data_IF_412993072002
#
_entry.id   IF_412993072002
#
_cell.length_a   1.000
_cell.length_b   1.000
_cell.length_c   1.000
_cell.angle_alpha   90.00
_cell.angle_beta   90.00
_cell.angle_gamma   90.00
#
_symmetry.space_group_name_H-M   'P 1'
#
loop_
_entity.id
_entity.type
_entity.pdbx_description
1 polymer ?
#
# COMPACT_ATOMS: atom_id res chain seq x y z
N UNK A 1 -20.38 -1.15 -5.47
CA UNK A 1 -19.14 0.12 -5.76
C UNK A 1 -18.71 0.93 -4.74
N UNK A 2 -20.05 1.58 -3.49
CA UNK A 2 -19.77 2.04 -2.11
C UNK A 2 -18.85 1.03 -1.26
N UNK A 3 -19.12 -0.19 -1.15
CA UNK A 3 -17.79 -0.59 -0.21
C UNK A 3 -16.46 -0.69 -0.76
N UNK A 4 -15.92 -0.73 -2.10
CA UNK A 4 -14.63 -0.64 -2.69
C UNK A 4 -14.06 0.83 -2.21
N UNK A 5 -15.33 1.86 -2.67
CA UNK A 5 -14.85 3.41 -2.25
C UNK A 5 -14.16 3.61 -0.49
N UNK A 6 -14.88 2.89 0.07
CA UNK A 6 -14.47 3.14 1.58
C UNK A 6 -12.67 2.26 1.69
N UNK A 7 -12.32 1.47 1.03
CA UNK A 7 -10.99 1.25 0.90
C UNK A 7 -10.38 1.56 0.09
N UNK A 8 -10.64 2.52 -1.12
CA UNK A 8 -10.19 3.52 -1.82
C UNK A 8 -9.60 4.32 -0.95
N UNK A 9 -10.66 5.77 -0.53
CA UNK A 9 -10.64 5.98 0.49
C UNK A 9 -9.72 6.59 1.81
N UNK A 10 -10.02 5.10 2.01
CA UNK A 10 -9.05 4.55 2.83
C UNK A 10 -7.07 4.90 2.57
N UNK A 11 -7.34 4.22 1.54
CA UNK A 11 -5.69 3.90 0.51
C UNK A 11 -5.42 5.45 0.18
N UNK A 12 -6.27 6.39 -0.43
CA UNK A 12 -5.83 7.88 -0.93
C UNK A 12 -5.63 8.81 0.54
N UNK A 13 -5.92 8.71 1.86
CA UNK A 13 -5.85 9.47 3.30
C UNK A 13 -4.28 8.57 3.47
N UNK A 14 -4.03 7.24 4.04
CA UNK A 14 -2.81 6.90 3.92
C UNK A 14 -1.86 7.22 3.01
N UNK A 15 -1.94 7.38 1.89
CA UNK A 15 -1.18 7.62 0.52
C UNK A 15 -0.82 9.33 0.92
N UNK A 16 -1.68 10.11 1.08
CA UNK A 16 -1.69 11.47 1.39
C UNK A 16 -0.59 11.84 2.89
N UNK A 17 -1.02 10.77 3.71
CA UNK A 17 0.10 11.12 4.84
C UNK A 17 1.39 10.41 4.46
N UNK A 18 1.65 9.51 3.92
CA UNK A 18 3.00 9.07 3.81
C UNK A 18 3.73 10.26 3.03
N UNK A 19 3.07 11.47 2.43
CA UNK A 19 3.69 12.45 1.47
C UNK A 19 3.67 12.92 3.25
N UNK A 20 3.98 13.56 3.97
CA UNK A 20 4.38 14.17 5.56
C UNK A 20 5.37 13.69 5.81
N UNK A 21 6.21 12.49 5.75
CA UNK A 21 7.71 12.03 5.12
C UNK A 21 8.82 12.89 5.01
N UNK A 22 8.00 13.41 3.77
CA UNK A 22 8.75 15.01 3.45
C UNK A 22 8.97 16.34 4.59
N UNK A 23 8.29 15.72 5.59
CA UNK A 23 8.54 16.80 6.64
C UNK A 23 9.76 16.91 7.20
N UNK A 24 10.41 15.27 7.15
CA UNK A 24 11.46 15.20 7.88
C UNK A 24 12.56 16.42 7.30
N UNK A 25 12.73 16.48 5.84
CA UNK A 25 13.76 17.58 5.34
C UNK A 25 13.52 18.74 5.46
N UNK A 26 12.30 19.19 6.08
CA UNK A 26 12.39 20.66 7.08
C UNK A 26 13.02 20.44 8.21
N UNK A 27 12.62 19.46 8.84
CA UNK A 27 13.02 18.84 10.22
C UNK A 27 14.22 19.38 10.42
N UNK A 28 15.08 18.47 9.17
CA UNK A 28 16.48 18.43 9.25
C UNK A 28 17.31 19.88 8.85
N UNK A 29 16.74 20.71 8.32
CA UNK A 29 17.22 22.08 8.07
C UNK A 29 16.66 23.00 9.64
N UNK A 30 16.02 22.18 10.13
CA UNK A 30 16.13 23.34 11.87
C UNK A 30 16.79 22.66 12.57
N UNK A 31 17.55 21.69 12.62
CA UNK A 31 18.88 20.83 13.28
C UNK A 31 18.10 20.09 14.09
N UNK A 32 16.95 19.63 14.17
CA UNK A 32 16.61 18.20 14.22
C UNK A 32 16.38 16.72 13.39
N UNK A 33 17.62 16.26 13.97
CA UNK A 33 18.09 15.19 12.41
C UNK A 33 17.22 14.21 13.10
N UNK A 34 16.02 13.46 12.61
CA UNK A 34 15.48 12.28 12.55
C UNK A 34 16.31 11.33 11.62
N UNK A 35 16.38 10.19 12.01
CA UNK A 35 17.11 9.68 11.29
C UNK A 35 15.80 8.60 10.46
N UNK A 36 16.24 8.98 8.79
CA UNK A 36 15.39 8.32 7.77
C UNK A 36 14.99 6.71 8.11
N UNK A 37 16.18 6.32 8.21
CA UNK A 37 16.19 4.66 9.28
C UNK A 37 14.68 3.90 9.07
N UNK A 38 13.99 4.58 10.04
CA UNK A 38 12.98 4.07 10.77
C UNK A 38 11.59 4.95 10.05
N UNK A 39 11.39 6.03 9.68
CA UNK A 39 9.92 6.24 9.35
C UNK A 39 9.78 6.16 8.07
N UNK A 40 10.99 6.07 7.30
CA UNK A 40 10.76 5.95 5.77
C UNK A 40 10.43 4.16 5.74
N UNK A 41 10.92 3.29 6.28
CA UNK A 41 10.53 1.90 5.63
C UNK A 41 9.16 1.42 6.58
N UNK A 42 8.39 2.46 7.46
CA UNK A 42 7.59 2.07 8.41
C UNK A 42 6.37 2.59 6.95
N UNK A 43 6.39 4.08 6.76
CA UNK A 43 5.89 4.45 5.84
C UNK A 43 5.49 3.47 4.58
N UNK A 44 6.63 2.86 4.33
CA UNK A 44 6.45 2.12 2.69
C UNK A 44 5.82 1.15 3.23
N UNK A 45 5.98 0.28 4.67
CA UNK A 45 5.54 -1.03 5.14
C UNK A 45 3.99 -0.66 4.95
N UNK A 46 3.62 0.03 5.73
CA UNK A 46 2.57 0.36 5.79
C UNK A 46 1.17 0.33 4.37
N UNK A 47 1.62 1.19 3.53
CA UNK A 47 1.78 1.64 2.45
C UNK A 47 0.96 0.33 1.56
N UNK A 48 2.30 -0.57 1.62
CA UNK A 48 2.11 -1.69 1.10
C UNK A 48 1.19 -2.56 1.94
N UNK A 49 1.28 -2.72 3.16
CA UNK A 49 -0.04 -3.35 3.50
C UNK A 49 -1.60 -3.34 3.15
N UNK A 50 -1.36 -1.78 3.23
CA UNK A 50 -2.59 -1.20 2.58
C UNK A 50 -2.95 -1.79 1.27
N UNK A 51 -2.56 -1.32 0.39
CA UNK A 51 -2.32 -1.74 -1.03
C UNK A 51 -2.68 -3.59 -1.20
N UNK A 52 -1.99 -4.39 -0.16
CA UNK A 52 -2.53 -5.49 -0.35
C UNK A 52 -4.04 -6.06 -0.18
N UNK A 53 -4.50 -5.06 1.26
CA UNK A 53 -6.09 -4.79 1.57
C UNK A 53 -6.51 -4.49 0.32
N UNK A 54 -6.33 -3.43 -0.27
CA UNK A 54 -7.02 -3.07 -1.54
C UNK A 54 -7.21 -4.05 -2.96
N UNK A 55 -6.01 -4.40 -2.79
CA UNK A 55 -5.83 -5.64 -3.93
C UNK A 55 -6.85 -6.36 -3.56
N UNK A 56 -6.85 -7.01 -3.06
CA UNK A 56 -7.55 -8.05 -2.41
C UNK A 56 -8.99 -7.78 -2.50
N UNK A 57 -9.50 -6.83 -1.92
CA UNK A 57 -10.64 -6.03 -2.31
C UNK A 57 -11.29 -5.22 -3.70
N UNK A 58 -10.54 -5.54 -4.30
CA UNK A 58 -10.80 -4.68 -5.78
C UNK A 58 -11.46 -5.37 -6.82
N UNK A 59 -12.74 -4.91 -6.70
CA UNK A 59 -13.67 -6.02 -7.83
C UNK A 59 -13.09 -5.75 -8.95
N UNK A 60 -13.54 -6.59 -10.44
CA UNK A 60 -12.68 -5.80 -11.64
C UNK A 60 -13.38 -4.68 -11.77
N UNK A 61 -12.36 -4.02 -12.17
CA UNK A 61 -11.94 -2.23 -12.60
C UNK A 61 -11.57 -1.55 -13.32
N UNK A 62 -11.37 -0.98 -14.16
CA UNK A 62 -10.04 -0.22 -14.95
C UNK A 62 -9.27 0.45 -14.27
N UNK A 63 -9.10 0.90 -12.85
CA UNK A 63 -8.21 1.90 -12.62
C UNK A 63 -7.34 1.16 -11.63
N UNK A 64 -7.85 -0.15 -10.78
CA UNK A 64 -7.07 -0.57 -9.66
C UNK A 64 -7.29 -1.90 -9.72
N UNK A 65 -5.70 -2.30 -9.61
CA UNK A 65 -5.20 -4.32 -9.42
C UNK A 65 -4.58 -4.66 -10.90
N UNK A 66 -4.22 -5.79 -10.60
CA UNK A 66 -3.60 -6.62 -11.78
C UNK A 66 -4.52 -6.71 -13.14
N UNK A 67 -4.25 -5.76 -14.21
CA UNK A 67 -4.95 -6.13 -14.88
C UNK A 67 -3.93 -6.55 -16.55
N UNK A 68 -4.05 -8.17 -16.38
CA UNK A 68 -3.81 -8.65 -17.58
C UNK A 68 -4.60 -9.01 -18.00
N UNK A 69 -4.43 -9.50 -19.48
CA UNK A 69 -5.45 -10.16 -20.56
C UNK A 69 -6.57 -10.98 -19.87
N UNK A 70 -6.27 -12.35 -19.59
CA UNK A 70 -6.38 -13.03 -18.72
C UNK A 70 -7.59 -12.54 -17.45
N UNK A 71 -7.16 -11.68 -16.58
CA UNK A 71 -7.82 -11.31 -15.81
C UNK A 71 -8.86 -10.43 -15.75
N UNK A 72 -8.62 -9.83 -17.21
CA UNK A 72 -10.09 -9.16 -17.55
C UNK A 72 -11.27 -9.87 -18.01
N UNK A 73 -10.32 -11.02 -18.94
CA UNK A 73 -11.34 -11.68 -19.41
C UNK A 73 -12.58 -12.70 -18.45
N UNK A 74 -11.64 -13.14 -16.86
CA UNK A 74 -12.52 -14.13 -16.27
C UNK A 74 -12.30 -13.19 -14.65
N UNK A 75 -13.15 -13.55 -14.27
CA UNK A 75 -13.70 -13.01 -13.34
C UNK A 75 -13.26 -13.90 -11.99
N UNK A 76 -12.64 -15.10 -12.21
CA UNK A 76 -12.67 -16.09 -10.99
C UNK A 76 -10.86 -15.74 -11.31
N UNK A 77 -10.15 -15.86 -12.55
CA UNK A 77 -9.26 -15.67 -12.52
C UNK A 77 -8.63 -14.08 -11.43
N UNK A 78 -9.29 -12.90 -11.54
CA UNK A 78 -9.30 -12.02 -11.39
C UNK A 78 -9.41 -12.03 -9.66
N UNK A 79 -10.57 -12.66 -9.18
CA UNK A 79 -10.28 -13.01 -7.80
C UNK A 79 -9.01 -13.85 -7.08
N UNK A 80 -8.85 -14.50 -7.63
CA UNK A 80 -7.67 -15.52 -7.55
C UNK A 80 -6.58 -15.08 -7.17
N UNK A 81 -6.15 -14.00 -8.23
CA UNK A 81 -4.95 -13.20 -8.51
C UNK A 81 -4.58 -12.05 -7.67
N UNK A 82 -5.95 -11.55 -6.94
CA UNK A 82 -6.07 -10.58 -6.10
C UNK A 82 -5.73 -10.61 -4.60
N UNK A 83 -6.63 -11.89 -4.87
CA UNK A 83 -6.24 -12.14 -3.23
C UNK A 83 -4.91 -12.89 -3.10
N UNK A 84 -4.06 -13.94 -4.03
CA UNK A 84 -2.90 -14.12 -4.18
C UNK A 84 -1.70 -12.96 -3.42
N UNK A 85 -2.21 -11.75 -4.88
CA UNK A 85 -1.35 -10.52 -4.41
C UNK A 85 -1.67 -9.88 -3.64
N UNK A 86 -3.18 -9.84 -2.41
CA UNK A 86 -3.54 -9.02 -1.49
C UNK A 86 -2.52 -9.64 -0.05
N UNK A 87 -2.59 -11.19 -0.53
CA UNK A 87 -1.52 -11.74 0.86
C UNK A 87 0.02 -11.30 0.37
N UNK A 88 0.71 -11.30 -0.82
CA UNK A 88 1.55 -11.26 -1.30
C UNK A 88 2.10 -9.62 -0.45
N UNK A 89 1.19 -8.51 -0.68
CA UNK A 89 1.56 -7.10 -0.33
C UNK A 89 1.49 -7.28 1.12
N UNK A 90 0.61 -7.50 1.61
CA UNK A 90 0.63 -7.73 3.11
C UNK A 90 1.70 -8.24 3.42
N UNK A 91 2.38 -9.41 3.53
CA UNK A 91 3.17 -9.99 3.44
C UNK A 91 4.56 -8.91 3.66
N UNK A 92 4.97 -8.37 2.46
CA UNK A 92 6.32 -7.65 2.35
C UNK A 92 5.74 -6.31 2.96
N UNK A 93 4.69 -6.21 3.03
CA UNK A 93 4.68 -4.57 3.98
C UNK A 93 4.75 -5.19 5.71
N UNK A 94 4.49 -6.19 6.11
CA UNK A 94 4.68 -6.49 7.57
C UNK A 94 6.61 -6.76 7.64
N UNK A 95 6.96 -7.76 6.59
CA UNK A 95 8.53 -8.07 6.39
C UNK A 95 9.32 -6.46 6.55
N UNK A 96 8.65 -5.69 5.28
CA UNK A 96 9.03 -4.69 5.50
C UNK A 96 9.25 -3.41 6.79
N UNK A 97 8.35 -3.55 8.00
CA UNK A 97 8.15 -2.84 8.80
C UNK A 97 9.54 -3.42 10.04
N UNK A 98 9.72 -4.88 10.15
CA UNK A 98 10.26 -5.67 10.68
C UNK A 98 11.66 -5.60 10.70
N UNK A 99 11.75 -5.92 9.26
CA UNK A 99 13.42 -5.25 8.78
C UNK A 99 13.88 -3.57 9.76
N UNK A 100 13.14 -2.57 9.78
CA UNK A 100 13.75 -1.61 10.89
C UNK A 100 14.48 -2.10 12.42
N UNK A 101 13.82 -3.28 12.88
CA UNK A 101 14.17 -4.01 14.10
C UNK A 101 15.51 -5.03 14.30
N UNK A 102 16.29 -4.97 12.81
CA UNK A 102 17.12 -5.90 12.77
C UNK A 102 18.63 -4.93 12.16
#
# INVERSE_FOLDING_TARGET
MESFRRYYDGFTVIFSLFFSIYSEVILWNLGIQISPLIPIPIGIGLLLFYTGILCENAKKNWFIGIRTHWTLSSDRVWETTHKLGGKLFKTTGVIGILGVFI
#
